data_IF_809913461394
#
_entry.id   IF_809913461394
#
_cell.length_a   1.000
_cell.length_b   1.000
_cell.length_c   1.000
_cell.angle_alpha   90.00
_cell.angle_beta   90.00
_cell.angle_gamma   90.00
#
_symmetry.space_group_name_H-M   'P 1'
#
loop_
_entity.id
_entity.type
_entity.pdbx_description
1 polymer ?
#
# COMPACT_ATOMS: atom_id res chain seq x y z
N UNK A 1 6.33 -18.16 36.40
CA UNK A 1 6.60 -16.89 37.06
C UNK A 1 6.72 -16.24 35.58
N UNK A 2 5.67 -14.97 35.74
CA UNK A 2 5.59 -14.18 34.45
C UNK A 2 6.86 -13.28 34.17
N UNK A 3 7.64 -13.50 33.44
CA UNK A 3 8.67 -12.88 33.79
C UNK A 3 8.89 -10.98 33.15
N UNK A 4 8.03 -10.98 32.69
CA UNK A 4 7.72 -9.99 31.81
C UNK A 4 7.17 -8.65 33.08
N UNK A 5 6.83 -9.16 34.18
CA UNK A 5 6.26 -8.72 34.95
C UNK A 5 7.51 -8.74 36.52
N UNK A 6 8.46 -9.55 36.80
CA UNK A 6 9.16 -9.63 37.38
C UNK A 6 10.08 -9.23 37.15
N UNK A 7 10.54 -8.05 38.59
CA UNK A 7 11.40 -6.52 38.37
C UNK A 7 13.25 -7.53 38.68
N UNK A 8 13.08 -8.65 38.92
CA UNK A 8 15.15 -9.25 38.66
C UNK A 8 15.24 -9.53 37.40
N UNK A 9 14.01 -9.17 36.23
CA UNK A 9 14.63 -9.54 35.06
C UNK A 9 14.50 -8.32 33.93
N UNK A 10 15.69 -8.01 34.07
CA UNK A 10 15.97 -6.68 33.04
C UNK A 10 15.77 -7.01 31.46
N UNK A 11 15.70 -5.88 30.13
CA UNK A 11 15.71 -5.65 29.02
C UNK A 11 17.47 -6.10 28.72
N UNK A 12 17.63 -6.46 27.55
CA UNK A 12 19.20 -6.38 27.04
C UNK A 12 19.85 -5.14 26.96
N UNK A 13 20.06 -4.25 28.03
CA UNK A 13 20.51 -2.60 27.98
C UNK A 13 21.81 -2.89 26.59
N UNK A 14 21.49 -2.12 25.84
CA UNK A 14 22.39 -1.19 24.96
C UNK A 14 23.53 -0.38 25.47
N UNK A 15 24.63 -0.42 25.40
CA UNK A 15 25.41 0.86 25.46
C UNK A 15 25.06 2.34 24.85
N UNK A 16 25.94 3.24 24.90
CA UNK A 16 26.08 4.36 23.87
C UNK A 16 26.65 4.56 23.02
N UNK A 17 26.05 4.84 21.90
CA UNK A 17 26.93 4.53 20.63
C UNK A 17 27.06 6.15 20.42
N UNK A 18 28.24 6.33 19.49
CA UNK A 18 28.11 7.93 18.62
C UNK A 18 27.25 7.37 17.33
N UNK A 19 26.89 6.62 16.69
CA UNK A 19 26.29 6.65 15.44
C UNK A 19 25.74 5.43 15.10
N UNK A 20 24.60 5.09 13.75
CA UNK A 20 24.37 3.67 13.32
C UNK A 20 23.73 3.26 14.41
N UNK A 21 23.25 2.05 14.11
CA UNK A 21 21.95 0.88 14.69
C UNK A 21 22.49 1.15 15.59
N UNK A 22 23.65 1.19 16.40
CA UNK A 22 24.08 0.93 18.00
C UNK A 22 23.70 2.00 18.33
N UNK A 23 23.84 3.51 17.99
CA UNK A 23 23.36 4.38 18.49
C UNK A 23 21.72 4.76 18.95
N UNK A 24 21.08 3.72 17.93
CA UNK A 24 19.47 4.37 17.86
C UNK A 24 19.27 2.86 18.74
N UNK A 25 19.70 2.04 18.81
CA UNK A 25 19.67 1.17 20.12
C UNK A 25 19.84 1.80 21.42
N UNK A 26 20.97 1.84 21.90
CA UNK A 26 21.20 2.60 23.01
C UNK A 26 20.48 4.09 23.48
N UNK A 27 19.57 4.49 22.53
CA UNK A 27 19.21 5.70 23.19
C UNK A 27 17.45 5.51 22.90
N UNK A 28 16.79 4.54 22.43
CA UNK A 28 15.41 4.35 23.19
C UNK A 28 14.56 3.68 23.88
N UNK A 29 13.49 3.61 23.93
CA UNK A 29 12.91 2.65 25.37
C UNK A 29 13.34 1.34 25.57
N UNK A 30 12.93 0.91 24.84
CA UNK A 30 13.08 -0.81 24.20
C UNK A 30 14.36 -1.19 24.75
N UNK A 31 15.56 -0.67 24.87
CA UNK A 31 17.03 -1.30 25.43
C UNK A 31 17.46 -0.55 26.14
N UNK A 32 16.61 0.11 27.21
CA UNK A 32 16.74 0.80 28.47
C UNK A 32 15.84 0.40 29.60
N UNK A 33 16.45 0.48 31.05
CA UNK A 33 16.03 0.15 31.93
C UNK A 33 16.02 1.49 33.34
N UNK A 34 14.99 2.05 34.04
CA UNK A 34 15.35 2.62 35.02
C UNK A 34 14.76 4.15 35.20
N UNK A 35 15.43 5.35 35.28
CA UNK A 35 14.84 6.43 34.73
C UNK A 35 14.81 6.70 33.56
N UNK A 36 16.36 6.40 32.94
CA UNK A 36 16.13 6.05 31.31
C UNK A 36 14.89 5.99 30.32
N UNK A 37 14.87 4.35 30.72
CA UNK A 37 13.37 3.97 30.31
C UNK A 37 12.50 5.11 30.52
N UNK A 38 11.94 5.52 31.61
CA UNK A 38 10.85 5.97 31.73
C UNK A 38 10.84 7.50 31.28
N UNK A 39 12.09 8.16 30.96
CA UNK A 39 12.48 9.23 30.43
C UNK A 39 11.95 9.60 28.55
N UNK A 40 12.23 8.26 28.05
CA UNK A 40 12.41 7.98 26.87
C UNK A 40 10.90 7.11 26.35
N UNK A 41 10.44 6.45 27.37
CA UNK A 41 9.12 5.83 27.36
C UNK A 41 7.82 7.09 27.09
N UNK A 42 8.12 8.44 28.14
CA UNK A 42 7.28 9.46 28.00
C UNK A 42 7.46 10.08 26.54
N UNK A 43 8.72 10.11 26.06
CA UNK A 43 8.73 10.82 24.82
C UNK A 43 8.00 10.16 23.58
N UNK A 44 8.15 8.66 23.81
CA UNK A 44 7.62 7.84 22.54
C UNK A 44 5.69 8.27 22.61
N UNK A 45 5.11 8.00 23.90
CA UNK A 45 3.77 8.12 24.52
C UNK A 45 3.45 9.68 23.93
N UNK A 46 3.95 11.01 24.22
CA UNK A 46 3.91 12.45 23.83
C UNK A 46 3.58 12.33 22.38
N UNK A 47 4.55 11.80 21.74
CA UNK A 47 4.66 11.60 20.16
C UNK A 47 3.64 10.91 19.98
N UNK A 48 3.11 9.88 20.39
CA UNK A 48 1.74 8.66 19.76
C UNK A 48 0.46 9.53 20.16
N UNK A 49 0.58 10.70 21.44
CA UNK A 49 -0.35 11.42 21.73
C UNK A 49 -0.74 11.79 20.87
N UNK A 50 0.21 12.74 20.22
CA UNK A 50 -0.03 13.98 18.92
C UNK A 50 -0.60 13.05 17.79
N UNK A 51 -0.48 12.42 17.12
CA UNK A 51 -1.33 11.55 16.09
C UNK A 51 -2.51 11.21 16.00
N UNK A 52 -3.26 11.79 15.14
CA UNK A 52 -4.25 12.13 14.76
C UNK A 52 -4.30 10.29 13.98
N UNK A 53 -5.00 9.60 14.60
CA UNK A 53 -5.66 8.13 14.15
C UNK A 53 -6.03 7.68 12.95
N UNK A 54 -7.12 8.82 12.62
CA UNK A 54 -7.87 9.16 11.10
C UNK A 54 -6.86 9.02 10.17
N UNK A 55 -5.75 9.76 10.06
CA UNK A 55 -4.64 10.13 9.43
C UNK A 55 -4.23 8.80 9.49
N UNK A 56 -3.72 7.62 10.26
CA UNK A 56 -2.86 6.61 10.04
C UNK A 56 -4.04 5.02 9.24
N UNK A 57 -5.30 5.61 9.46
CA UNK A 57 -6.15 4.48 8.40
C UNK A 57 -6.24 4.63 7.10
N UNK A 58 -5.72 5.85 6.58
CA UNK A 58 -5.33 5.78 4.81
C UNK A 58 -4.68 4.71 4.39
N UNK A 59 -4.53 4.23 3.17
CA UNK A 59 -4.14 3.16 2.63
C UNK A 59 -2.78 3.62 2.48
N UNK A 60 -1.88 2.33 1.85
CA UNK A 60 -0.67 2.53 1.62
C UNK A 60 0.25 1.62 2.79
N UNK A 61 1.39 2.15 2.55
CA UNK A 61 2.35 1.21 3.81
C UNK A 61 2.22 1.81 4.82
N UNK A 62 2.08 0.65 5.95
CA UNK A 62 1.96 1.44 7.64
C UNK A 62 3.13 2.41 8.03
N UNK A 63 4.17 1.37 8.03
CA UNK A 63 5.72 2.84 8.24
C UNK A 63 5.32 3.87 7.55
N UNK A 64 4.91 4.47 6.52
CA UNK A 64 4.94 5.48 5.86
C UNK A 64 4.01 6.50 6.18
N UNK A 65 2.87 5.92 6.55
CA UNK A 65 1.36 6.48 7.14
C UNK A 65 2.00 6.81 8.80
N UNK A 66 2.33 6.51 9.36
CA UNK A 66 3.44 6.81 10.45
C UNK A 66 4.30 7.96 10.44
N UNK A 67 5.19 7.75 9.81
CA UNK A 67 6.19 8.65 9.69
C UNK A 67 5.45 10.10 9.03
N UNK A 68 4.41 9.65 8.28
CA UNK A 68 4.13 11.46 8.12
C UNK A 68 2.90 11.86 9.18
N UNK A 69 2.51 11.03 9.73
CA UNK A 69 1.90 11.80 10.92
C UNK A 69 3.02 11.51 12.33
N UNK A 70 3.55 11.48 11.88
CA UNK A 70 4.91 12.48 13.18
C UNK A 70 5.61 13.50 12.64
N UNK A 71 5.64 13.80 11.24
CA UNK A 71 6.14 14.98 10.63
C UNK A 71 7.87 14.37 10.00
N UNK A 72 7.47 13.50 9.74
CA UNK A 72 8.57 12.67 8.55
C UNK A 72 8.32 12.69 7.29
N UNK A 73 9.15 12.84 6.10
CA UNK A 73 8.40 12.31 4.65
C UNK A 73 8.18 10.75 4.87
N UNK A 74 7.71 10.70 3.68
CA UNK A 74 6.71 9.04 3.90
C UNK A 74 7.78 8.11 3.26
N UNK A 75 8.89 8.95 2.50
CA UNK A 75 10.24 8.40 2.14
C UNK A 75 10.84 7.67 3.27
N UNK A 76 11.00 7.61 4.16
CA UNK A 76 11.86 7.30 4.79
C UNK A 76 11.20 6.00 5.48
N UNK A 77 10.49 5.38 4.72
CA UNK A 77 10.03 4.00 4.91
C UNK A 77 10.80 3.17 4.34
N UNK A 78 11.69 3.35 3.61
CA UNK A 78 12.42 2.87 2.92
C UNK A 78 13.96 2.52 3.83
N UNK A 79 14.01 3.39 4.17
CA UNK A 79 15.41 3.13 5.22
C UNK A 79 15.64 3.06 6.56
N UNK A 80 13.56 2.85 7.22
CA UNK A 80 13.34 2.29 8.18
C UNK A 80 13.45 0.25 7.65
N UNK A 81 13.05 0.21 6.92
CA UNK A 81 13.29 -1.25 6.15
C UNK A 81 14.55 -1.99 6.42
N UNK A 82 15.22 -0.89 5.81
CA UNK A 82 16.64 -1.79 6.20
C UNK A 82 17.30 -1.65 7.09
N UNK A 83 16.82 -0.32 8.14
CA UNK A 83 17.16 -1.14 9.66
C UNK A 83 16.91 -2.08 10.35
N UNK A 84 15.09 -2.50 10.19
CA UNK A 84 14.47 -3.09 10.99
C UNK A 84 14.75 -4.29 11.17
N UNK A 85 15.08 -4.97 10.36
CA UNK A 85 16.71 -6.52 10.10
C UNK A 85 17.42 -6.69 11.56
N UNK A 86 18.24 -5.56 11.27
CA UNK A 86 19.09 -5.29 12.19
C UNK A 86 18.72 -4.55 13.69
N UNK A 87 17.72 -4.31 14.27
CA UNK A 87 17.37 -4.01 15.17
C UNK A 87 17.58 -4.37 16.59
N UNK A 88 17.23 -5.68 16.33
CA UNK A 88 17.12 -6.53 17.73
C UNK A 88 19.08 -6.77 18.02
N UNK A 89 19.19 -6.33 19.14
CA UNK A 89 20.66 -6.61 19.39
C UNK A 89 21.79 -8.04 18.79
N UNK A 90 20.86 -9.38 18.83
CA UNK A 90 21.46 -10.60 18.84
C UNK A 90 21.53 -10.58 16.95
N UNK A 91 21.14 -9.66 15.81
CA UNK A 91 20.78 -9.79 15.01
C UNK A 91 22.57 -8.87 14.20
N UNK A 92 23.35 -9.54 13.52
CA UNK A 92 24.05 -8.45 12.64
C UNK A 92 23.65 -7.31 12.01
N UNK A 93 24.70 -6.19 12.25
CA UNK A 93 24.44 -5.05 11.82
C UNK A 93 25.51 -4.87 10.31
N UNK A 94 24.06 -4.33 9.44
CA UNK A 94 24.91 -3.89 8.03
C UNK A 94 24.70 -2.61 7.87
N UNK A 95 26.17 -2.20 7.10
CA UNK A 95 26.80 -1.28 6.28
C UNK A 95 25.37 -0.42 6.14
N UNK A 96 24.81 -1.01 5.20
CA UNK A 96 23.45 -0.36 5.04
C UNK A 96 22.69 0.18 5.66
N UNK A 97 22.20 -0.64 6.66
CA UNK A 97 21.26 -0.04 8.64
C UNK A 97 22.36 1.15 8.74
N UNK A 98 23.55 0.96 8.69
CA UNK A 98 24.21 2.13 9.78
C UNK A 98 24.07 3.42 8.93
N UNK A 99 23.91 3.29 7.60
CA UNK A 99 23.90 4.72 6.59
C UNK A 99 22.39 4.81 6.62
N UNK A 100 21.35 3.93 6.42
CA UNK A 100 20.10 4.48 6.69
C UNK A 100 19.52 5.31 7.96
N UNK A 101 20.51 4.95 9.20
CA UNK A 101 20.44 5.58 10.38
C UNK A 101 20.56 7.02 10.38
N UNK A 102 21.50 6.97 9.26
CA UNK A 102 22.28 8.73 9.14
C UNK A 102 21.34 9.55 8.44
N UNK A 103 20.87 9.08 7.36
CA UNK A 103 19.57 9.71 6.74
C UNK A 103 18.53 9.73 7.15
N UNK A 104 18.07 8.74 7.99
CA UNK A 104 16.61 9.30 9.08
C UNK A 104 16.84 10.17 9.74
N UNK A 105 17.96 10.12 10.73
CA UNK A 105 18.32 11.22 11.70
C UNK A 105 18.48 12.82 10.55
N UNK A 106 19.07 12.53 9.60
CA UNK A 106 18.84 14.04 8.63
C UNK A 106 17.85 14.39 8.26
N UNK A 107 16.69 13.46 8.00
CA UNK A 107 15.30 13.78 7.88
C UNK A 107 14.34 14.09 8.97
N UNK A 108 14.92 13.73 10.07
CA UNK A 108 14.24 14.04 11.39
C UNK A 108 15.18 15.80 12.09
N UNK A 109 15.64 16.20 11.23
CA UNK A 109 16.35 17.58 11.39
C UNK A 109 17.77 17.58 11.92
N UNK A 110 18.79 16.21 11.61
CA UNK A 110 20.22 16.22 11.88
C UNK A 110 20.74 16.23 13.08
N UNK A 111 19.93 16.15 14.60
CA UNK A 111 20.34 16.05 15.79
C UNK A 111 20.66 14.56 16.17
N UNK A 112 21.67 13.57 16.79
CA UNK A 112 22.16 12.67 17.41
C UNK A 112 21.14 12.93 18.67
N UNK A 113 20.01 12.60 18.89
CA UNK A 113 19.63 13.16 20.35
C UNK A 113 18.73 12.18 20.81
N UNK A 114 18.30 11.91 21.93
CA UNK A 114 17.33 10.92 22.65
C UNK A 114 15.85 11.10 22.01
N UNK A 115 15.46 12.16 21.58
CA UNK A 115 13.94 12.56 21.05
C UNK A 115 14.02 12.32 19.57
N UNK A 116 15.36 12.11 18.71
CA UNK A 116 15.24 11.72 17.38
C UNK A 116 15.10 10.09 17.74
N UNK A 117 15.98 9.58 18.17
CA UNK A 117 16.32 7.98 18.48
C UNK A 117 15.18 7.53 18.79
N UNK A 118 14.44 8.46 19.72
CA UNK A 118 13.03 7.37 20.20
C UNK A 118 11.61 7.60 18.90
N UNK A 119 11.54 8.93 18.02
CA UNK A 119 11.10 8.88 16.73
C UNK A 119 11.33 7.95 15.62
N UNK A 120 12.86 7.90 15.71
CA UNK A 120 13.22 6.41 14.24
C UNK A 120 13.02 5.49 15.08
N UNK A 121 12.68 4.99 16.66
CA UNK A 121 12.57 4.05 17.19
C UNK A 121 11.16 3.53 16.80
N UNK A 122 10.12 4.10 17.22
CA UNK A 122 8.80 3.95 16.90
C UNK A 122 8.43 3.56 15.49
N UNK A 123 8.97 4.05 14.45
CA UNK A 123 8.99 3.61 12.57
C UNK A 123 9.58 2.18 13.00
N UNK A 124 11.06 1.90 13.28
CA UNK A 124 11.50 0.81 13.09
C UNK A 124 10.67 -0.69 13.98
N UNK A 125 10.17 -0.02 15.11
CA UNK A 125 9.40 -1.09 15.83
C UNK A 125 8.23 -0.98 15.53
N UNK A 126 7.90 -0.39 14.82
CA UNK A 126 6.11 -0.96 13.92
C UNK A 126 6.38 -1.29 12.32
N UNK A 127 7.64 -1.79 12.04
CA UNK A 127 7.54 -1.73 10.77
C UNK A 127 6.87 -3.70 10.82
N UNK A 128 7.94 -4.56 11.09
CA UNK A 128 7.47 -6.21 11.15
C UNK A 128 6.72 -6.09 11.63
N UNK A 129 6.14 -5.32 13.02
CA UNK A 129 5.07 -5.89 13.78
C UNK A 129 3.45 -5.32 12.67
N UNK A 130 3.77 -4.44 12.40
CA UNK A 130 2.37 -4.29 11.86
C UNK A 130 2.15 -5.01 10.76
N UNK A 131 3.11 -4.95 9.62
CA UNK A 131 3.16 -5.89 8.66
C UNK A 131 2.06 -7.61 9.15
N UNK A 132 3.04 -8.02 10.07
CA UNK A 132 2.35 -9.56 10.64
C UNK A 132 0.85 -9.49 11.47
N UNK A 133 0.52 -8.32 12.01
CA UNK A 133 -0.70 -7.64 12.12
C UNK A 133 -1.75 -8.03 11.07
N UNK A 134 -1.31 -7.26 9.71
CA UNK A 134 -2.01 -7.03 8.77
C UNK A 134 -2.42 -8.13 8.18
N UNK A 135 -1.45 -8.84 8.55
CA UNK A 135 -0.91 -10.42 7.21
C UNK A 135 -1.96 -11.40 8.42
N UNK A 136 -2.86 -10.89 9.77
CA UNK A 136 -3.14 -12.17 10.42
C UNK A 136 -3.00 -12.57 11.08
N UNK A 137 -1.46 -13.04 11.33
CA UNK A 137 -0.84 -13.26 12.97
C UNK A 137 -1.36 -12.71 14.22
N UNK A 138 -1.79 -13.90 14.74
CA UNK A 138 -2.79 -13.56 16.05
C UNK A 138 -1.26 -12.98 17.39
N UNK A 139 -0.37 -13.41 16.77
CA UNK A 139 1.09 -12.50 17.95
C UNK A 139 1.91 -11.97 16.68
N UNK A 140 2.03 -10.87 16.23
CA UNK A 140 2.83 -10.56 15.37
C UNK A 140 4.52 -10.27 15.78
N UNK A 141 4.92 -10.43 17.33
CA UNK A 141 5.78 -10.79 17.89
C UNK A 141 5.90 -11.58 18.91
N UNK A 142 6.17 -12.75 18.25
CA UNK A 142 6.06 -14.18 19.10
C UNK A 142 6.90 -14.43 20.33
N UNK A 143 7.88 -13.31 20.51
CA UNK A 143 8.99 -13.40 21.54
C UNK A 143 9.33 -12.29 21.88
N UNK A 144 9.81 -12.14 23.41
CA UNK A 144 10.84 -10.84 23.47
C UNK A 144 12.72 -11.57 24.57
N UNK A 145 13.37 -10.76 24.50
CA UNK A 145 14.59 -11.47 25.01
C UNK A 145 14.65 -10.95 26.79
N UNK A 146 14.85 -11.41 27.74
CA UNK A 146 15.28 -10.99 28.69
C UNK A 146 16.68 -11.51 29.70
N UNK A 147 17.11 -10.23 30.45
CA UNK A 147 18.28 -11.03 31.54
C UNK A 147 17.66 -11.24 32.57
N UNK A 148 18.50 -12.16 32.85
CA UNK A 148 18.04 -13.26 34.09
C UNK A 148 19.24 -12.21 35.29
N UNK A 149 18.59 -12.69 36.62
CA UNK A 149 19.62 -12.46 37.42
C UNK A 149 20.63 -12.55 38.14
N UNK A 150 20.72 -14.22 37.15
CA UNK A 150 22.39 -15.02 36.53
C UNK A 150 23.40 -14.09 35.46
N UNK A 151 22.40 -12.94 35.10
CA UNK A 151 23.13 -12.67 33.09
C UNK A 151 22.51 -13.80 32.69
N UNK A 152 21.95 -14.92 32.49
CA UNK A 152 21.86 -15.61 31.45
C UNK A 152 20.63 -14.93 30.63
N UNK A 153 20.27 -15.15 28.96
CA UNK A 153 19.14 -14.89 28.06
C UNK A 153 18.09 -15.71 29.00
N UNK A 154 17.16 -14.97 29.18
CA UNK A 154 15.71 -15.33 28.90
C UNK A 154 14.44 -15.42 28.13
N UNK A 155 13.99 -16.48 27.03
CA UNK A 155 13.25 -15.78 26.52
C UNK A 155 11.61 -15.71 26.95
N UNK A 156 11.22 -14.59 27.20
CA UNK A 156 9.04 -14.53 26.89
C UNK A 156 8.50 -15.07 25.92
N UNK A 157 7.60 -16.02 25.82
CA UNK A 157 6.39 -16.42 24.87
C UNK A 157 5.73 -14.85 24.94
N UNK A 158 5.25 -14.65 23.81
CA UNK A 158 4.15 -13.12 23.61
C UNK A 158 2.67 -14.08 23.32
N UNK A 159 2.52 -15.07 22.84
CA UNK A 159 1.51 -15.98 22.45
C UNK A 159 0.07 -15.18 23.46
N UNK A 160 -0.85 -14.50 22.46
CA UNK A 160 -2.08 -14.13 23.16
C UNK A 160 -1.76 -12.19 23.63
N UNK A 161 -0.69 -11.75 23.40
CA UNK A 161 -0.18 -10.73 24.07
C UNK A 161 0.51 -10.02 22.82
N UNK A 162 0.09 -9.39 21.98
CA UNK A 162 0.53 -8.88 20.94
C UNK A 162 1.22 -7.85 20.77
N UNK A 163 1.47 -6.92 22.10
CA UNK A 163 1.48 -5.85 22.34
C UNK A 163 2.55 -5.72 23.26
N UNK A 164 2.73 -7.08 23.56
CA UNK A 164 3.67 -7.65 25.31
C UNK A 164 3.24 -7.24 26.52
N UNK A 165 3.78 -6.83 27.67
CA UNK A 165 2.95 -6.65 29.16
C UNK A 165 4.23 -6.23 29.75
N UNK A 166 3.86 -5.46 30.79
CA UNK A 166 4.68 -4.78 31.99
C UNK A 166 4.95 -3.63 31.82
N UNK A 167 6.60 -3.04 32.36
CA UNK A 167 6.78 -2.05 32.20
C UNK A 167 6.94 -1.47 30.23
N UNK A 168 7.65 -2.45 29.62
CA UNK A 168 8.37 -2.59 28.33
C UNK A 168 7.22 -3.30 27.46
N UNK A 169 5.49 -2.93 27.91
CA UNK A 169 4.19 -2.81 26.85
C UNK A 169 4.15 -2.17 25.59
N UNK A 170 3.80 -2.26 24.65
CA UNK A 170 4.19 -1.48 23.40
C UNK A 170 2.62 -0.28 23.69
N UNK A 171 3.60 1.17 23.76
CA UNK A 171 2.81 2.14 23.98
C UNK A 171 1.45 2.47 22.57
N UNK A 172 1.78 1.77 22.07
CA UNK A 172 1.49 2.29 20.19
C UNK A 172 0.18 1.15 19.68
N UNK A 173 -0.60 0.53 20.88
CA UNK A 173 -1.47 -0.49 20.38
C UNK A 173 -2.72 -0.27 19.33
N UNK A 174 -3.21 0.78 19.89
CA UNK A 174 -4.65 1.85 18.90
C UNK A 174 -3.63 2.12 17.68
N UNK A 175 -2.68 2.63 18.10
CA UNK A 175 -1.86 3.41 16.41
C UNK A 175 -1.57 2.28 15.11
N UNK A 176 -1.24 0.61 16.01
CA UNK A 176 -1.10 -0.37 15.58
C UNK A 176 -2.60 -0.29 14.60
N UNK A 177 -3.13 -0.74 15.52
CA UNK A 177 -4.52 -1.13 14.99
C UNK A 177 -5.45 -0.18 14.11
N UNK A 178 -4.83 1.38 14.11
CA UNK A 178 -5.38 2.01 13.05
C UNK A 178 -4.50 1.87 11.52
N UNK A 179 -3.45 1.60 11.95
CA UNK A 179 -2.68 1.14 10.72
C UNK A 179 -2.69 0.49 10.10
N UNK A 180 -3.33 -1.10 10.27
CA UNK A 180 -3.87 -2.38 10.19
C UNK A 180 -5.21 -2.24 9.24
N UNK A 181 -6.30 -1.19 10.25
CA UNK A 181 -7.51 -0.73 9.57
C UNK A 181 -7.58 -0.11 8.57
N UNK A 182 -6.17 1.02 8.06
CA UNK A 182 -6.10 1.83 6.81
C UNK A 182 -5.87 0.59 5.70
N UNK A 183 -4.85 -0.42 5.84
CA UNK A 183 -4.48 -1.13 5.06
C UNK A 183 -5.63 -2.14 4.20
N UNK A 184 -6.93 -2.28 5.66
CA UNK A 184 -7.91 -3.18 4.59
C UNK A 184 -9.32 -2.09 4.19
N UNK A 185 -8.90 -0.92 4.20
CA UNK A 185 -10.26 -0.39 3.94
C UNK A 185 -10.31 -0.22 2.08
N UNK A 186 -9.81 -0.66 1.72
CA UNK A 186 -9.19 -0.88 -0.08
C UNK A 186 -10.20 -2.14 -0.16
N UNK A 187 -9.85 -3.33 0.34
CA UNK A 187 -10.46 -4.68 0.49
C UNK A 187 -12.02 -4.88 0.72
N UNK A 188 -11.88 -3.83 2.11
CA UNK A 188 -13.46 -3.84 2.27
C UNK A 188 -14.65 -3.09 1.55
N UNK A 189 -14.04 -1.96 0.36
CA UNK A 189 -14.88 -1.61 -0.47
C UNK A 189 -15.25 -2.76 -1.81
N UNK A 190 -14.72 -3.97 -1.52
CA UNK A 190 -15.78 -5.01 -2.81
C UNK A 190 -16.25 -5.82 -1.50
N UNK A 191 -16.49 -5.48 -0.80
CA UNK A 191 -17.26 -6.30 -0.01
C UNK A 191 -18.90 -5.90 0.01
N UNK A 192 -19.67 -6.25 0.43
CA UNK A 192 -21.45 -6.39 0.20
C UNK A 192 -22.12 -6.30 -0.92
N UNK A 193 -22.97 -6.50 -1.45
CA UNK A 193 -23.63 -6.49 -2.74
C UNK A 193 -23.88 -6.01 -4.07
N UNK A 194 -23.43 -4.86 -3.60
CA UNK A 194 -23.18 -3.30 -4.87
C UNK A 194 -21.80 -3.68 -5.42
N UNK A 195 -21.49 -3.64 -6.51
CA UNK A 195 -20.46 -4.03 -7.08
C UNK A 195 -19.19 -2.23 -6.62
N UNK A 196 -18.27 -2.50 -6.20
CA UNK A 196 -17.17 -1.24 -6.20
C UNK A 196 -17.38 -0.50 -8.07
N UNK A 197 -17.90 0.51 -8.31
CA UNK A 197 -17.51 0.87 -9.27
C UNK A 197 -16.10 1.39 -9.71
N UNK A 198 -14.96 1.48 -10.06
CA UNK A 198 -13.93 2.18 -10.22
C UNK A 198 -13.38 2.53 -11.78
N UNK A 199 -13.93 3.65 -11.55
CA UNK A 199 -13.26 4.76 -13.05
C UNK A 199 -11.55 4.70 -12.86
N UNK A 200 -11.00 4.35 -14.33
CA UNK A 200 -9.57 4.85 -14.31
C UNK A 200 -9.44 6.37 -15.35
N UNK A 201 -8.01 6.57 -14.20
CA UNK A 201 -7.85 8.03 -14.80
C UNK A 201 -6.22 7.55 -15.39
N UNK A 202 -5.94 8.80 -15.86
CA UNK A 202 -4.55 8.46 -16.84
C UNK A 202 -3.47 10.32 -16.42
N UNK A 203 -4.26 11.05 -15.71
CA UNK A 203 -3.72 11.97 -14.82
C UNK A 203 -4.26 12.83 -14.08
N UNK A 204 -3.69 14.07 -13.19
CA UNK A 204 -4.45 14.39 -12.21
C UNK A 204 -6.23 15.15 -12.94
N UNK A 205 -5.93 15.46 -14.15
CA UNK A 205 -7.19 16.21 -14.14
C UNK A 205 -8.72 15.31 -14.21
N UNK A 206 -7.95 14.39 -15.06
CA UNK A 206 -9.40 13.20 -14.79
C UNK A 206 -9.85 12.74 -13.57
N UNK A 207 -8.85 12.26 -12.74
CA UNK A 207 -8.56 11.67 -11.49
C UNK A 207 -9.52 12.67 -10.53
N UNK A 208 -9.03 14.11 -10.10
CA UNK A 208 -9.94 15.17 -9.81
C UNK A 208 -11.28 15.26 -10.29
N UNK A 209 -11.67 14.96 -11.64
CA UNK A 209 -12.65 15.22 -12.04
C UNK A 209 -14.14 13.95 -11.43
N UNK A 210 -13.23 12.64 -11.93
CA UNK A 210 -13.85 11.52 -11.40
C UNK A 210 -13.91 11.55 -9.74
N UNK A 211 -13.61 11.79 -8.80
CA UNK A 211 -13.48 12.64 -7.10
C UNK A 211 -14.81 13.14 -7.11
N UNK A 212 -14.31 14.47 -7.29
CA UNK A 212 -15.77 15.41 -7.57
C UNK A 212 -17.31 14.93 -8.33
N UNK A 213 -16.98 13.91 -8.82
CA UNK A 213 -18.26 13.37 -9.68
C UNK A 213 -18.59 12.16 -8.73
N UNK A 214 -17.87 12.24 -7.29
CA UNK A 214 -18.87 11.31 -6.33
C UNK A 214 -18.08 9.65 -6.40
N UNK A 215 -17.16 9.31 -7.64
CA UNK A 215 -16.65 7.89 -7.30
C UNK A 215 -15.55 7.89 -5.87
N UNK A 216 -15.88 6.74 -5.22
CA UNK A 216 -15.25 6.33 -4.24
C UNK A 216 -13.81 5.77 -4.30
N UNK A 217 -13.04 5.23 -5.03
CA UNK A 217 -11.95 5.20 -5.24
C UNK A 217 -11.91 5.06 -7.13
N UNK A 218 -10.19 5.64 -7.42
CA UNK A 218 -9.92 5.68 -8.07
C UNK A 218 -8.47 4.92 -8.94
N UNK A 219 -9.07 4.27 -10.35
CA UNK A 219 -7.87 3.47 -10.78
C UNK A 219 -6.87 4.32 -12.14
N UNK A 220 -5.52 3.93 -12.38
CA UNK A 220 -4.80 3.81 -13.33
C UNK A 220 -5.44 2.94 -14.71
N UNK A 221 -4.94 3.84 -15.85
CA UNK A 221 -4.65 2.80 -16.79
C UNK A 221 -3.17 2.90 -17.50
N UNK A 222 -2.72 1.62 -17.36
CA UNK A 222 -1.42 1.98 -18.24
C UNK A 222 -1.11 2.39 -20.23
N UNK A 223 -2.51 1.86 -20.69
CA UNK A 223 -2.42 2.64 -22.01
C UNK A 223 -2.97 4.23 -21.99
N UNK A 224 -3.96 4.67 -21.05
CA UNK A 224 -3.51 6.18 -20.88
C UNK A 224 -2.31 7.31 -20.73
N UNK A 225 -2.05 6.09 -19.98
CA UNK A 225 -0.57 6.91 -19.53
C UNK A 225 0.34 6.91 -20.41
N UNK A 226 0.86 5.75 -21.11
CA UNK A 226 1.83 5.61 -22.04
C UNK A 226 0.83 6.22 -23.12
N UNK A 227 0.02 6.42 -23.62
CA UNK A 227 -0.62 7.14 -24.84
C UNK A 227 -0.50 8.65 -24.54
N UNK A 228 -0.67 9.14 -23.23
CA UNK A 228 -0.77 11.02 -22.93
C UNK A 228 1.35 10.89 -22.95
N UNK A 229 1.85 10.06 -23.13
CA UNK A 229 3.46 10.43 -22.97
C UNK A 229 3.87 10.04 -24.10
N UNK A 230 3.06 9.35 -25.33
CA UNK A 230 3.30 8.87 -26.49
C UNK A 230 4.25 8.12 -26.51
N UNK A 231 4.14 7.31 -25.61
CA UNK A 231 4.45 6.04 -25.57
C UNK A 231 3.67 4.68 -26.04
N UNK A 232 3.92 3.50 -26.42
CA UNK A 232 3.35 2.58 -26.68
C UNK A 232 3.08 1.83 -25.32
N UNK A 233 1.59 0.87 -25.15
CA UNK A 233 0.88 0.07 -24.51
C UNK A 233 1.62 -1.36 -24.32
N UNK A 234 1.89 -1.40 -23.16
CA UNK A 234 2.16 -3.01 -22.95
C UNK A 234 3.54 -3.20 -22.82
N UNK A 235 4.18 -2.39 -23.29
CA UNK A 235 6.04 -2.36 -23.31
C UNK A 235 6.74 -2.44 -21.78
N UNK A 236 6.16 -2.02 -20.82
CA UNK A 236 6.78 -1.71 -20.03
C UNK A 236 7.68 -0.23 -19.50
N UNK A 237 7.52 0.59 -20.62
CA UNK A 237 7.76 2.23 -21.29
C UNK A 237 7.63 3.06 -20.13
N UNK A 238 6.38 3.07 -19.54
CA UNK A 238 5.83 4.13 -18.81
C UNK A 238 5.90 3.98 -17.17
N UNK A 239 6.56 3.25 -16.70
CA UNK A 239 7.10 2.89 -15.10
C UNK A 239 7.60 4.24 -14.85
N UNK A 240 8.05 5.53 -14.73
CA UNK A 240 8.52 7.14 -14.16
C UNK A 240 7.40 7.78 -14.22
N UNK A 241 6.76 7.67 -15.60
CA UNK A 241 5.32 8.20 -15.66
C UNK A 241 3.48 8.00 -14.50
N UNK A 242 4.06 6.55 -14.75
CA UNK A 242 2.97 5.69 -13.84
C UNK A 242 3.34 5.94 -12.23
N UNK A 243 4.43 5.87 -11.84
CA UNK A 243 5.08 6.41 -10.27
C UNK A 243 4.50 7.73 -10.13
N UNK A 244 5.28 8.89 -11.11
CA UNK A 244 4.71 9.97 -10.74
C UNK A 244 3.79 10.22 -10.74
N UNK A 245 2.56 9.77 -11.55
CA UNK A 245 1.32 9.83 -11.57
C UNK A 245 0.38 9.28 -10.40
N UNK A 246 1.10 8.12 -9.64
CA UNK A 246 0.79 7.32 -8.46
C UNK A 246 0.61 8.37 -7.19
N UNK A 247 2.25 8.94 -7.51
CA UNK A 247 2.92 9.69 -6.46
C UNK A 247 1.77 11.02 -5.82
N UNK A 248 0.89 11.22 -7.45
CA UNK A 248 -0.01 13.30 -7.00
C UNK A 248 -1.37 12.38 -7.00
N UNK A 249 -1.72 10.73 -7.58
CA UNK A 249 -3.09 10.78 -7.40
C UNK A 249 -3.16 10.15 -5.52
N UNK A 250 -1.97 9.80 -4.70
CA UNK A 250 -2.13 9.09 -3.48
C UNK A 250 -2.07 10.35 -2.49
N UNK A 251 -2.33 11.67 -3.06
CA UNK A 251 -3.04 12.74 -1.90
C UNK A 251 -4.34 12.82 -2.43
N UNK A 252 -5.15 12.38 -2.65
CA UNK A 252 -6.75 12.47 -3.02
C UNK A 252 -7.53 11.65 -1.97
N UNK A 253 -8.51 12.21 -1.55
CA UNK A 253 -9.54 11.83 -0.43
C UNK A 253 -9.81 10.31 -0.75
N UNK A 254 -9.72 9.92 -1.28
CA UNK A 254 -10.01 8.19 -1.99
C UNK A 254 -8.72 7.29 -2.23
N UNK A 255 -8.72 6.00 -1.97
CA UNK A 255 -8.58 5.00 -2.51
C UNK A 255 -7.86 4.86 -3.90
N UNK A 256 -6.38 4.80 -4.49
CA UNK A 256 -6.33 4.59 -5.51
C UNK A 256 -5.28 3.31 -5.79
N UNK A 257 -5.71 3.20 -6.81
CA UNK A 257 -5.24 1.86 -7.50
C UNK A 257 -4.77 1.70 -8.91
N UNK A 258 -3.31 0.84 -8.69
CA UNK A 258 -2.18 1.64 -9.86
C UNK A 258 -2.18 -0.14 -10.80
N UNK A 259 -2.51 0.29 -12.30
CA UNK A 259 -1.71 -0.82 -13.21
C UNK A 259 -0.76 -0.76 -13.29
N UNK A 260 -0.23 -1.89 -13.09
CA UNK A 260 1.33 -1.64 -13.26
C UNK A 260 1.90 -3.07 -14.39
N UNK A 261 0.95 -3.24 -15.68
CA UNK A 261 1.02 -4.17 -16.60
C UNK A 261 1.37 -5.43 -16.06
N UNK A 262 2.50 -6.27 -16.22
CA UNK A 262 3.34 -6.68 -15.85
C UNK A 262 4.92 -6.73 -15.11
N UNK A 263 4.73 -5.52 -14.39
CA UNK A 263 5.87 -4.95 -13.96
C UNK A 263 6.73 -3.97 -14.47
N UNK A 264 6.17 -3.08 -15.47
CA UNK A 264 6.47 -2.09 -15.90
C UNK A 264 7.75 -1.97 -16.39
N UNK A 265 8.75 -2.95 -16.97
CA UNK A 265 9.71 -3.36 -17.32
C UNK A 265 10.75 -3.29 -16.24
N UNK A 266 10.49 -3.33 -14.73
CA UNK A 266 10.66 -3.16 -13.08
C UNK A 266 10.53 -4.48 -12.70
N UNK A 267 11.53 -4.71 -11.62
CA UNK A 267 10.87 -5.66 -10.67
C UNK A 267 9.78 -5.64 -10.18
N UNK A 268 8.90 -6.09 -10.00
CA UNK A 268 7.63 -6.22 -9.67
C UNK A 268 7.47 -5.71 -8.27
N UNK A 269 7.84 -6.55 -7.51
CA UNK A 269 8.19 -6.83 -5.99
C UNK A 269 8.46 -5.22 -5.35
N UNK A 270 9.57 -4.58 -6.26
CA UNK A 270 10.51 -3.38 -5.29
C UNK A 270 9.20 -2.27 -5.73
N UNK A 271 8.84 -2.42 -7.32
CA UNK A 271 7.85 -1.67 -7.62
C UNK A 271 6.68 -1.60 -6.73
N UNK A 272 5.83 -2.85 -6.51
CA UNK A 272 4.63 -2.61 -5.44
C UNK A 272 4.96 -2.46 -4.26
N UNK A 273 6.22 -2.03 -3.64
CA UNK A 273 6.81 -2.02 -2.58
C UNK A 273 6.84 -0.09 -2.50
N UNK A 274 7.50 0.37 -3.82
CA UNK A 274 7.53 1.97 -3.97
C UNK A 274 6.14 2.25 -3.74
N UNK A 275 5.08 1.85 -4.99
CA UNK A 275 3.66 2.62 -4.83
C UNK A 275 2.70 2.43 -3.37
N UNK A 276 3.47 1.31 -2.55
CA UNK A 276 3.31 1.32 -0.81
C UNK A 276 2.92 2.27 -0.49
N UNK A 277 4.57 2.57 -0.16
CA UNK A 277 5.19 3.99 0.23
C UNK A 277 4.63 4.99 -0.13
N UNK A 278 4.59 5.37 -1.12
CA UNK A 278 3.47 6.08 -2.09
C UNK A 278 2.21 6.51 -1.71
N UNK A 279 1.43 5.56 -0.82
CA UNK A 279 0.04 5.46 -0.59
C UNK A 279 -0.92 4.33 -1.12
N UNK A 280 -0.51 3.77 -2.55
CA UNK A 280 -1.11 3.53 -3.01
C UNK A 280 -1.84 2.16 -2.71
N UNK A 281 -3.21 1.58 -2.91
CA UNK A 281 -4.39 0.99 -2.21
C UNK A 281 -4.28 -0.72 -2.43
N UNK A 282 -3.63 -0.27 -4.03
CA UNK A 282 -3.37 -1.72 -4.71
C UNK A 282 -2.79 -1.44 -6.15
N UNK A 283 -2.69 -2.70 -6.30
CA UNK A 283 -2.16 -2.48 -7.73
C UNK A 283 -2.94 -3.79 -9.15
N UNK A 284 -3.50 -3.31 -10.10
CA UNK A 284 -3.29 -4.86 -11.51
C UNK A 284 -2.29 -4.94 -11.42
N UNK A 285 -2.02 -6.67 -11.57
CA UNK A 285 -1.16 -7.02 -12.34
C UNK A 285 -0.96 -7.95 -13.13
N UNK A 286 -0.90 -8.27 -14.86
CA UNK A 286 -1.12 -9.16 -15.63
C UNK A 286 -0.06 -10.19 -15.97
N UNK A 287 -1.18 -11.37 -16.42
CA UNK A 287 -0.22 -12.38 -16.38
C UNK A 287 -0.20 -12.63 -18.19
N UNK A 288 -0.60 -11.74 -18.75
CA UNK A 288 -0.13 -10.86 -20.40
C UNK A 288 1.62 -10.33 -20.65
N UNK A 289 2.01 -10.79 -21.89
CA UNK A 289 2.96 -10.13 -22.27
C UNK A 289 3.59 -10.18 -23.67
N UNK A 290 3.71 -9.78 -24.11
CA UNK A 290 4.40 -9.28 -25.64
C UNK A 290 3.95 -10.26 -26.49
N UNK A 291 4.43 -11.36 -26.11
CA UNK A 291 4.39 -12.93 -26.99
C UNK A 291 3.71 -13.62 -26.54
N UNK A 292 2.24 -13.53 -25.65
CA UNK A 292 1.53 -14.42 -25.25
C UNK A 292 1.40 -14.24 -23.73
N UNK A 293 1.35 -15.30 -22.97
CA UNK A 293 0.85 -14.90 -21.46
C UNK A 293 2.07 -15.95 -20.73
N UNK A 294 2.47 -15.57 -19.67
CA UNK A 294 3.43 -15.92 -18.71
C UNK A 294 2.87 -17.27 -18.06
N UNK A 295 3.69 -18.30 -18.07
CA UNK A 295 3.16 -19.12 -17.25
C UNK A 295 3.04 -19.30 -15.73
N UNK A 296 2.03 -20.25 -15.43
CA UNK A 296 0.87 -20.08 -14.08
C UNK A 296 1.55 -19.88 -13.04
N UNK A 297 3.05 -20.77 -13.06
CA UNK A 297 3.65 -20.84 -12.17
C UNK A 297 4.23 -19.55 -12.01
N UNK A 298 5.00 -19.23 -12.51
CA UNK A 298 6.18 -17.76 -12.39
C UNK A 298 5.09 -17.17 -12.08
N UNK A 299 3.70 -16.13 -12.70
CA UNK A 299 2.80 -15.44 -12.86
C UNK A 299 2.65 -15.34 -11.13
N UNK A 300 2.39 -16.75 -10.68
CA UNK A 300 1.80 -17.15 -8.73
C UNK A 300 3.09 -17.11 -8.15
N UNK A 301 4.17 -17.06 -8.27
CA UNK A 301 5.36 -16.42 -7.85
C UNK A 301 5.75 -15.21 -7.20
N UNK A 302 5.79 -14.57 -8.97
CA UNK A 302 5.36 -12.85 -8.34
C UNK A 302 4.79 -12.51 -7.47
N UNK A 303 3.31 -12.97 -7.78
CA UNK A 303 1.95 -12.92 -6.71
C UNK A 303 2.30 -12.83 -5.40
N UNK A 304 3.10 -13.99 -5.18
CA UNK A 304 3.42 -14.51 -3.96
C UNK A 304 4.11 -13.70 -3.43
N UNK A 305 5.44 -13.39 -3.76
CA UNK A 305 6.34 -12.08 -3.54
C UNK A 305 6.11 -11.02 -3.42
N UNK A 306 5.24 -10.72 -3.66
CA UNK A 306 4.76 -9.25 -3.40
C UNK A 306 4.25 -9.49 -2.79
N UNK A 307 3.00 -10.26 -2.15
CA UNK A 307 2.21 -10.61 -0.87
C UNK A 307 3.30 -10.25 0.48
N UNK A 308 4.10 -11.53 0.28
CA UNK A 308 5.11 -11.74 1.56
C UNK A 308 5.67 -10.33 1.79
N UNK A 309 6.26 -9.71 0.41
CA UNK A 309 7.08 -8.44 1.06
C UNK A 309 6.37 -6.94 1.54
N UNK A 310 4.76 -6.66 0.41
CA UNK A 310 3.92 -5.45 0.91
C UNK A 310 2.47 -6.26 1.12
N UNK A 311 2.54 -6.76 2.38
CA UNK A 311 1.10 -7.55 2.90
C UNK A 311 -0.22 -6.49 3.13
N UNK A 312 0.23 -5.44 3.03
CA UNK A 312 -0.72 -4.38 3.14
C UNK A 312 -1.66 -3.85 1.64
N UNK A 313 -0.68 -4.33 0.02
CA UNK A 313 -1.13 -3.75 -0.71
C UNK A 313 -2.08 -4.30 -1.62
N UNK A 314 -3.34 -4.31 -1.89
CA UNK A 314 -4.54 -5.11 -2.97
C UNK A 314 -3.59 -5.60 -3.64
N UNK A 315 -3.45 -6.78 -4.27
CA UNK A 315 -2.91 -7.26 -5.62
C UNK A 315 -4.32 -8.03 -6.22
N UNK A 316 -4.43 -6.88 -7.11
CA UNK A 316 -5.90 -7.84 -8.26
C UNK A 316 -4.72 -8.81 -9.19
N UNK A 317 -4.93 -9.71 -9.69
CA UNK A 317 -4.11 -10.75 -10.68
C UNK A 317 -5.04 -10.77 -11.72
N UNK A 318 -4.71 -10.24 -12.71
CA UNK A 318 -5.69 -9.99 -14.31
C UNK A 318 -4.89 -11.11 -15.06
N UNK A 319 -5.63 -11.87 -15.68
CA UNK A 319 -5.63 -13.19 -16.53
C UNK A 319 -6.31 -12.68 -17.54
N UNK A 320 -5.05 -12.31 -18.57
CA UNK A 320 -5.90 -12.21 -19.92
C UNK A 320 -5.73 -13.28 -20.66
N UNK A 321 -6.37 -14.31 -20.49
CA UNK A 321 -6.69 -15.62 -21.73
C UNK A 321 -7.54 -14.90 -22.16
N UNK A 322 -8.93 -14.36 -21.77
CA UNK A 322 -9.85 -13.67 -22.75
C UNK A 322 -9.42 -12.56 -23.27
N UNK A 323 -7.96 -11.34 -22.70
CA UNK A 323 -8.23 -10.16 -23.33
C UNK A 323 -7.12 -10.81 -24.82
N UNK A 324 -6.25 -11.59 -24.52
CA UNK A 324 -5.36 -11.97 -25.57
C UNK A 324 -6.33 -13.06 -26.53
N UNK A 325 -7.25 -13.72 -26.47
CA UNK A 325 -8.20 -14.35 -26.71
C UNK A 325 -7.18 -16.05 -27.08
N UNK A 326 -6.38 -16.60 -26.00
CA UNK A 326 -5.94 -17.34 -26.12
C UNK A 326 -5.46 -17.90 -24.79
N UNK A 327 -5.65 -19.72 -24.84
CA UNK A 327 -5.86 -20.29 -23.39
C UNK A 327 -7.01 -20.51 -22.57
N UNK A 328 -7.96 -20.21 -23.55
CA UNK A 328 -9.27 -19.96 -22.89
C UNK A 328 -9.79 -21.11 -21.75
N UNK A 329 -9.39 -21.57 -21.75
CA UNK A 329 -10.18 -22.92 -20.88
C UNK A 329 -8.80 -23.09 -19.40
N UNK A 330 -7.66 -22.47 -19.56
CA UNK A 330 -6.67 -21.83 -18.43
C UNK A 330 -7.26 -21.22 -17.59
N UNK A 331 -8.05 -20.16 -17.80
CA UNK A 331 -8.92 -18.97 -17.48
C UNK A 331 -9.42 -19.34 -15.68
N UNK A 332 -9.90 -20.06 -15.64
CA UNK A 332 -10.04 -20.57 -14.27
C UNK A 332 -9.07 -21.16 -13.63
N UNK A 333 -8.40 -21.92 -13.79
CA UNK A 333 -7.05 -22.53 -13.37
C UNK A 333 -6.18 -21.48 -12.89
N UNK A 334 -5.59 -20.40 -14.22
CA UNK A 334 -4.74 -19.50 -13.31
C UNK A 334 -5.50 -18.32 -12.55
N UNK A 335 -6.47 -18.19 -12.40
CA UNK A 335 -7.05 -17.79 -11.13
C UNK A 335 -6.93 -18.17 -9.94
N UNK A 336 -7.48 -19.27 -9.64
CA UNK A 336 -7.18 -20.51 -8.67
C UNK A 336 -5.76 -20.42 -8.03
N UNK A 337 -4.82 -20.25 -9.19
CA UNK A 337 -3.64 -20.35 -9.00
C UNK A 337 -2.84 -18.86 -8.34
N UNK A 338 -3.60 -17.90 -8.90
CA UNK A 338 -3.45 -15.91 -8.22
C UNK A 338 -3.44 -16.28 -6.92
N UNK A 339 -4.86 -16.84 -6.73
CA UNK A 339 -5.53 -16.73 -5.92
C UNK A 339 -5.05 -17.16 -4.60
N UNK A 340 -4.50 -18.06 -4.62
CA UNK A 340 -3.69 -19.50 -3.48
C UNK A 340 -2.11 -18.76 -3.32
N UNK A 341 -1.57 -17.78 -4.02
CA UNK A 341 -0.81 -17.26 -4.06
C UNK A 341 -0.67 -15.78 -3.23
N UNK A 342 -1.93 -15.81 -2.96
CA UNK A 342 -1.95 -14.79 -2.29
C UNK A 342 -2.83 -13.31 -3.02
N UNK A 343 -3.15 -13.60 -4.37
CA UNK A 343 -4.53 -12.52 -4.32
C UNK A 343 -5.53 -11.95 -3.93
N UNK A 344 -5.48 -10.83 -3.72
CA UNK A 344 -6.56 -9.96 -3.32
C UNK A 344 -7.73 -10.10 -3.73
N UNK A 345 -7.70 -10.52 -5.31
CA UNK A 345 -8.96 -9.86 -6.18
C UNK A 345 -8.25 -10.78 -7.67
N UNK A 346 -9.49 -10.64 -8.18
CA UNK A 346 -9.01 -11.75 -9.83
C UNK A 346 -9.80 -10.83 -11.03
N UNK A 347 -9.15 -10.03 -11.65
CA UNK A 347 -9.29 -9.58 -12.73
C UNK A 347 -9.39 -10.18 -14.04
N UNK A 348 -10.69 -10.07 -14.89
CA UNK A 348 -10.42 -11.42 -16.37
C UNK A 348 -10.88 -10.06 -17.40
N UNK A 349 -10.28 -9.26 -18.39
CA UNK A 349 -10.63 -8.59 -19.04
C UNK A 349 -10.95 -9.28 -19.93
N UNK A 350 -11.79 -8.51 -21.09
CA UNK A 350 -12.57 -9.17 -22.21
C UNK A 350 -13.90 -10.93 -21.69
N UNK A 351 -13.60 -11.06 -20.76
CA UNK A 351 -14.84 -11.96 -20.03
C UNK A 351 -16.15 -11.30 -20.18
N UNK A 352 -17.05 -11.92 -20.93
CA UNK A 352 -18.49 -11.62 -21.03
C UNK A 352 -19.45 -12.72 -21.07
N UNK A 353 -18.74 -14.15 -20.91
CA UNK A 353 -19.75 -15.60 -20.89
C UNK A 353 -20.33 -15.46 -19.62
N UNK A 354 -21.97 -15.02 -19.33
CA UNK A 354 -22.22 -15.16 -18.35
C UNK A 354 -22.26 -16.32 -17.08
N UNK A 355 -22.46 -17.41 -17.92
CA UNK A 355 -22.09 -18.75 -17.24
C UNK A 355 -20.86 -18.61 -16.44
N UNK A 356 -19.55 -18.37 -17.42
CA UNK A 356 -18.21 -18.48 -17.06
C UNK A 356 -18.12 -17.48 -15.62
N UNK A 357 -18.92 -16.23 -15.88
CA UNK A 357 -18.64 -15.35 -14.64
C UNK A 357 -19.57 -15.60 -13.39
N UNK A 358 -20.56 -15.87 -13.85
CA UNK A 358 -21.60 -16.44 -12.32
C UNK A 358 -20.36 -17.76 -11.81
N UNK A 359 -19.79 -18.81 -12.38
CA UNK A 359 -19.24 -19.67 -12.15
C UNK A 359 -18.36 -19.28 -10.88
N UNK A 360 -17.23 -18.33 -11.58
CA UNK A 360 -15.64 -17.24 -10.99
C UNK A 360 -16.57 -16.46 -10.02
N UNK A 361 -17.62 -15.67 -10.13
CA UNK A 361 -17.80 -15.21 -9.22
C UNK A 361 -18.36 -15.89 -7.92
N UNK A 362 -18.62 -17.06 -8.31
CA UNK A 362 -19.12 -18.16 -6.74
C UNK A 362 -18.45 -18.37 -6.20
N UNK A 363 -17.14 -18.80 -6.91
CA UNK A 363 -16.21 -20.22 -6.45
C UNK A 363 -15.13 -19.76 -5.82
N UNK A 364 -14.71 -18.43 -6.47
CA UNK A 364 -13.46 -17.54 -6.03
C UNK A 364 -13.90 -17.26 -4.54
N UNK A 365 -12.56 -17.04 -3.84
CA UNK A 365 -12.89 -16.06 -2.36
C UNK A 365 -12.87 -15.67 -2.32
N UNK A 366 -12.35 -14.45 -3.61
CA UNK A 366 -11.86 -13.15 -3.62
C UNK A 366 -12.70 -12.42 -4.09
N UNK A 367 -12.90 -10.78 -4.62
CA UNK A 367 -13.23 -10.30 -5.54
C UNK A 367 -13.42 -10.56 -6.66
N UNK A 368 -14.21 -10.65 -8.04
CA UNK A 368 -13.99 -10.94 -9.79
C UNK A 368 -14.39 -9.58 -9.64
N UNK A 369 -13.43 -8.85 -10.39
CA UNK A 369 -13.01 -7.76 -11.25
C UNK A 369 -13.06 -8.06 -12.53
N UNK A 370 -14.40 -7.19 -13.33
CA UNK A 370 -14.56 -7.24 -15.01
C UNK A 370 -14.51 -5.84 -15.50
N UNK A 371 -13.87 -5.63 -16.24
CA UNK A 371 -14.21 -4.24 -17.62
C UNK A 371 -15.96 -3.99 -17.43
N UNK A 372 -16.40 -2.54 -17.50
CA UNK A 372 -17.84 -2.24 -17.43
C UNK A 372 -18.46 -2.18 -19.45
N UNK A 373 -18.20 -3.86 -19.73
CA UNK A 373 -18.80 -4.08 -20.88
C UNK A 373 -20.33 -4.57 -20.71
N UNK A 374 -20.77 -5.41 -19.72
CA UNK A 374 -22.39 -5.00 -19.39
C UNK A 374 -22.39 -4.22 -18.36
N UNK A 375 -24.13 -4.02 -18.76
CA UNK A 375 -24.65 -3.08 -17.33
C UNK A 375 -24.04 -3.51 -15.73
N UNK A 376 -23.97 -2.49 -14.98
CA UNK A 376 -23.48 -2.81 -14.01
C UNK A 376 -24.61 -3.66 -13.13
N UNK A 377 -25.95 -3.35 -13.63
CA UNK A 377 -26.46 -4.11 -12.27
C UNK A 377 -26.93 -6.01 -13.01
N UNK A 378 -26.43 -5.96 -14.01
CA UNK A 378 -26.01 -7.46 -15.07
C UNK A 378 -24.71 -8.03 -14.21
N UNK A 379 -23.97 -7.35 -14.29
CA UNK A 379 -22.45 -7.81 -13.59
C UNK A 379 -22.83 -8.19 -11.95
N UNK A 380 -23.78 -6.79 -11.31
CA UNK A 380 -23.74 -7.72 -9.75
C UNK A 380 -24.90 -8.56 -9.76
N UNK A 381 -25.85 -8.97 -10.15
CA UNK A 381 -26.34 -10.12 -10.11
C UNK A 381 -25.80 -11.31 -11.17
N UNK A 382 -24.82 -11.34 -11.43
CA UNK A 382 -23.42 -12.61 -11.66
C UNK A 382 -22.69 -12.91 -10.61
N UNK A 383 -22.71 -11.96 -9.44
CA UNK A 383 -21.96 -11.74 -8.17
C UNK A 383 -20.69 -11.04 -8.01
N UNK A 384 -20.88 -10.07 -9.94
CA UNK A 384 -18.92 -9.43 -9.65
C UNK A 384 -18.78 -8.28 -8.62
N UNK A 385 -17.53 -8.17 -7.86
CA UNK A 385 -17.54 -7.13 -7.00
C UNK A 385 -16.98 -6.10 -7.53
N UNK A 386 -16.27 -6.01 -8.65
CA UNK A 386 -15.60 -4.97 -8.85
C UNK A 386 -15.69 -4.58 -10.60
N UNK A 387 -15.84 -3.03 -10.50
CA UNK A 387 -16.43 -2.96 -11.97
C UNK A 387 -15.37 -2.01 -12.64
N UNK A 388 -14.03 -2.18 -13.19
CA UNK A 388 -13.19 -1.13 -14.02
C UNK A 388 -13.19 -0.40 -15.65
N UNK A 389 -12.96 0.08 -15.23
CA UNK A 389 -13.35 1.32 -17.02
C UNK A 389 -12.54 0.93 -17.81
N UNK A 390 -10.70 0.42 -17.74
CA UNK A 390 -9.76 0.26 -18.47
C UNK A 390 -9.62 1.69 -18.88
N UNK A 391 -9.14 1.48 -20.13
CA UNK A 391 -8.69 2.72 -20.87
C UNK A 391 -10.07 3.05 -21.58
N UNK A 392 -11.24 2.53 -21.59
CA UNK A 392 -12.25 3.50 -21.96
C UNK A 392 -12.34 5.04 -21.78
N UNK A 393 -12.52 5.60 -20.63
CA UNK A 393 -12.24 7.12 -20.48
C UNK A 393 -11.82 7.79 -21.35
N UNK A 394 -10.20 7.28 -21.25
CA UNK A 394 -9.10 8.03 -21.95
C UNK A 394 -9.48 8.11 -23.78
N UNK A 395 -10.12 6.49 -24.08
CA UNK A 395 -10.50 6.50 -25.72
C UNK A 395 -11.78 7.77 -25.81
N UNK A 396 -12.67 7.61 -24.73
CA UNK A 396 -13.87 8.53 -24.67
C UNK A 396 -13.55 10.13 -24.98
N UNK A 397 -12.45 10.24 -24.01
CA UNK A 397 -11.83 11.72 -24.34
C UNK A 397 -11.15 12.32 -25.47
N UNK A 398 -10.21 11.14 -25.97
CA UNK A 398 -9.44 11.78 -27.27
C UNK A 398 -10.58 11.71 -28.40
N UNK A 399 -11.59 10.77 -28.29
CA UNK A 399 -12.66 11.30 -28.92
C UNK A 399 -13.31 12.46 -29.10
N UNK A 400 -13.92 12.77 -28.24
CA UNK A 400 -14.71 14.06 -27.57
C UNK A 400 -13.87 15.35 -27.90
N UNK A 401 -12.73 15.18 -27.86
CA UNK A 401 -11.24 16.45 -27.96
C UNK A 401 -11.70 16.25 -29.71
N UNK A 402 -11.16 15.42 -30.74
CA UNK A 402 -11.65 15.42 -31.86
C UNK A 402 -12.34 15.91 -32.20
N UNK A 403 -14.01 15.27 -31.99
CA UNK A 403 -14.99 15.84 -32.43
C UNK A 403 -15.51 17.15 -32.46
N UNK A 404 -14.80 18.01 -30.84
CA UNK A 404 -15.00 18.86 -30.85
C UNK A 404 -14.22 19.92 -31.44
N UNK A 405 -13.13 19.59 -31.81
CA UNK A 405 -12.37 20.78 -32.51
C UNK A 405 -13.09 20.07 -34.20
N UNK A 406 -13.27 19.29 -34.72
CA UNK A 406 -14.29 19.08 -36.20
C UNK A 406 -15.31 20.25 -35.80
N UNK A 407 -16.24 20.17 -34.89
CA UNK A 407 -17.57 21.09 -34.61
C UNK A 407 -17.54 22.41 -35.23
N UNK A 408 -15.96 22.54 -33.96
CA UNK A 408 -15.42 23.87 -34.21
C UNK A 408 -14.84 24.59 -35.74
N UNK A 409 -14.14 23.68 -36.34
CA UNK A 409 -13.63 23.41 -37.85
C UNK A 409 -14.81 24.24 -38.66
N UNK A 410 -16.06 23.39 -38.39
CA UNK A 410 -17.42 23.15 -39.32
C UNK A 410 -18.21 24.32 -39.35
N UNK A 411 -18.13 25.53 -37.75
CA UNK A 411 -18.62 26.66 -37.77
C UNK A 411 -19.74 25.74 -37.00
N UNK A 412 -19.63 24.38 -36.63
CA UNK A 412 -21.40 23.67 -35.70
C UNK A 412 -21.06 24.52 -34.47
N UNK A 413 -22.55 24.22 -33.33
CA UNK A 413 -22.31 24.65 -31.84
C UNK A 413 -21.04 23.14 -31.59
N UNK A 414 -20.92 23.95 -30.70
CA UNK A 414 -20.05 22.36 -29.15
C UNK A 414 -21.18 22.66 -27.91
N UNK A 415 -20.46 20.96 -27.66
CA UNK A 415 -21.93 20.48 -27.01
C UNK A 415 -21.08 20.80 -25.42
N UNK A 416 -22.02 20.97 -24.61
CA UNK A 416 -21.97 21.00 -22.86
C UNK A 416 -20.81 20.31 -22.93
N UNK A 417 -19.75 21.35 -22.20
CA UNK A 417 -18.49 21.44 -21.83
C UNK A 417 -18.20 22.27 -20.38
N UNK A 418 -16.66 21.81 -19.07
CA UNK A 418 -16.55 22.49 -18.07
C UNK A 418 -16.10 23.78 -18.34
N UNK A 419 -16.75 24.70 -17.84
CA UNK A 419 -15.95 26.38 -18.14
C UNK A 419 -14.35 25.80 -17.53
N UNK A 420 -14.12 27.51 -17.95
CA UNK A 420 -12.16 27.31 -18.02
C UNK A 420 -11.91 27.30 -16.57
N UNK A 421 -12.94 28.18 -15.47
CA UNK A 421 -12.95 28.35 -14.06
C UNK A 421 -13.31 26.68 -13.81
N UNK A 422 -13.97 26.23 -13.90
CA UNK A 422 -14.36 24.93 -13.50
C UNK A 422 -13.31 23.66 -13.42
N UNK A 423 -12.73 24.11 -14.61
CA UNK A 423 -11.09 23.22 -14.24
C UNK A 423 -10.15 24.42 -14.11
N UNK A 424 -9.82 24.69 -13.73
CA UNK A 424 -9.24 25.90 -13.09
C UNK A 424 -9.00 26.18 -11.86
N UNK A 425 -10.11 25.48 -10.95
CA UNK A 425 -10.39 25.39 -9.71
C UNK A 425 -10.17 23.98 -9.41
N UNK A 426 -9.93 23.09 -10.41
CA UNK A 426 -9.24 21.44 -10.06
C UNK A 426 -7.74 21.69 -9.66
N UNK A 427 -7.38 21.41 -8.34
CA UNK A 427 -6.20 21.60 -7.61
C UNK A 427 -5.60 20.71 -7.02
N UNK A 428 -4.84 19.76 -6.91
CA UNK A 428 -4.41 18.96 -5.58
C UNK A 428 -4.48 19.90 -4.64
N UNK A 429 -4.89 19.72 -3.40
CA UNK A 429 -4.80 20.54 -2.53
C UNK A 429 -5.49 21.31 -1.69
N UNK A 430 -6.40 21.85 -3.03
CA UNK A 430 -7.63 22.82 -2.91
C UNK A 430 -8.66 22.37 -2.04
N UNK A 431 -8.34 22.44 -0.64
CA UNK A 431 -10.32 22.20 -0.19
C UNK A 431 -10.79 22.45 -0.66
N UNK A 432 -12.43 22.12 -0.92
CA UNK A 432 -13.82 22.04 -1.24
C UNK A 432 -13.95 23.53 -0.33
N UNK A 433 -13.20 25.15 -0.52
CA UNK A 433 -13.74 26.00 -0.48
C UNK A 433 -15.36 25.84 -0.82
N UNK A 434 -16.37 25.62 0.25
CA UNK A 434 -17.90 26.30 0.26
C UNK A 434 -17.85 27.26 -0.08
N UNK A 435 -18.05 27.80 -1.61
CA UNK A 435 -19.19 28.86 -1.73
C UNK A 435 -20.33 29.01 -1.21
N UNK A 436 -20.76 29.98 0.26
CA UNK A 436 -21.37 30.10 0.70
C UNK A 436 -22.80 31.07 -0.51
#
# INVERSE_FOLDING_TARGET
MDILHNPAYSVPVQPPASGGVAWLRGHVPRFAEGPAHTRRRRSAERMLASVDLEALRRPGAPVANLAEAIGLPRSVAFDVALVAPCYQPHHPVTRAADEAVARLVASAGGRWDEETAVRIGLLVQAHDATRALIAGYETPVPATRRIAPDGSEAVADLTGRPFGAGPHACPAETHAEALAEGARVFRRMHEGPEPLVLPNAWDVASALALVEAGFTAIGTTSLGVAAAHGMADATGAGAAETKDLARLLATLPVPVTVDIEYGLGRDPVELADELSVLGVAGINIEDGRPTGLAAPAEQAEIIRSIKDAVPELFVNARVDTCWQQTALTETRSRADRYVEAGADGVFVPGLREPGLIRTLAAELPVPLNLLGQLPVPQLRDLGVRRVSTGSLLFRAAVKAATDTAEAVRAGNPVGDVPTYAEIAARTLGGGTGTAG
#
